data_IF_582856458331
#
_entry.id   IF_582856458331
#
_cell.length_a   1.000
_cell.length_b   1.000
_cell.length_c   1.000
_cell.angle_alpha   90.00
_cell.angle_beta   90.00
_cell.angle_gamma   90.00
#
_symmetry.space_group_name_H-M   'P 1'
#
loop_
_entity.id
_entity.type
_entity.pdbx_description
1 polymer ?
#
# COMPACT_ATOMS: atom_id res chain seq x y z
N UNK A 1 0.89 18.07 2.64
CA UNK A 1 0.06 17.96 4.26
C UNK A 1 -0.70 17.18 3.72
N UNK A 2 -1.88 17.73 2.88
CA UNK A 2 -2.84 17.62 2.62
C UNK A 2 -3.29 15.96 2.19
N UNK A 3 -2.21 15.62 1.07
CA UNK A 3 -2.23 14.61 0.78
C UNK A 3 -2.43 13.23 1.79
N UNK A 4 -1.61 13.05 2.67
CA UNK A 4 -0.98 13.00 3.88
C UNK A 4 -2.23 12.65 4.37
N UNK A 5 -2.57 13.93 4.77
CA UNK A 5 -3.92 13.71 5.61
C UNK A 5 -5.29 12.80 5.01
N UNK A 6 -5.25 12.85 3.72
CA UNK A 6 -6.58 12.20 3.21
C UNK A 6 -6.00 11.10 3.21
N UNK A 7 -5.14 10.51 2.46
CA UNK A 7 -4.38 8.99 2.67
C UNK A 7 -4.57 8.78 4.30
N UNK A 8 -4.27 9.15 5.15
CA UNK A 8 -4.40 8.44 6.43
C UNK A 8 -5.69 8.40 6.52
N UNK A 9 -6.66 9.44 6.69
CA UNK A 9 -8.11 9.13 6.70
C UNK A 9 -9.23 7.98 6.00
N UNK A 10 -8.56 7.35 4.72
CA UNK A 10 -9.03 6.32 3.80
C UNK A 10 -8.27 5.35 4.39
N UNK A 11 -7.29 5.55 4.96
CA UNK A 11 -6.46 4.24 5.86
C UNK A 11 -7.22 3.65 7.12
N UNK A 12 -7.60 4.51 7.59
CA UNK A 12 -8.83 4.49 8.69
C UNK A 12 -9.77 3.47 8.56
N UNK A 13 -10.62 4.04 7.91
CA UNK A 13 -11.48 4.00 7.02
C UNK A 13 -11.62 2.76 6.77
N UNK A 14 -10.67 2.13 5.78
CA UNK A 14 -10.47 0.64 5.62
C UNK A 14 -10.03 0.05 6.48
N UNK A 15 -9.32 0.41 7.66
CA UNK A 15 -9.36 -0.60 8.97
C UNK A 15 -10.00 -0.57 9.66
N UNK A 16 -10.92 -0.04 10.05
CA UNK A 16 -11.92 -0.18 10.84
C UNK A 16 -13.00 -1.01 9.52
N UNK A 17 -13.07 -0.90 8.51
CA UNK A 17 -14.13 -1.53 8.01
C UNK A 17 -13.30 -3.45 8.04
N UNK A 18 -12.13 -3.62 7.60
CA UNK A 18 -11.57 -4.95 7.73
C UNK A 18 -12.04 -5.37 9.13
N UNK A 19 -11.46 -4.53 10.11
CA UNK A 19 -11.27 -5.03 11.44
C UNK A 19 -12.54 -5.36 12.41
N UNK A 20 -13.91 -5.22 11.51
CA UNK A 20 -15.08 -5.04 11.66
C UNK A 20 -15.37 -7.00 11.45
N UNK A 21 -14.93 -6.89 9.88
CA UNK A 21 -14.79 -8.55 9.12
C UNK A 21 -14.51 -9.81 9.90
N UNK A 22 -12.59 -8.96 10.06
CA UNK A 22 -12.12 -10.20 9.96
C UNK A 22 -11.31 -9.94 11.78
N UNK A 23 -11.34 -8.99 12.28
CA UNK A 23 -10.85 -9.22 13.92
C UNK A 23 -9.60 -8.33 13.72
N UNK A 24 -9.31 -8.48 14.88
CA UNK A 24 -7.88 -8.27 15.35
C UNK A 24 -6.87 -9.64 15.85
N UNK A 25 -6.93 -10.75 16.23
CA UNK A 25 -6.22 -11.47 16.10
C UNK A 25 -5.01 -11.76 15.04
N UNK A 26 -5.24 -11.38 13.80
CA UNK A 26 -4.09 -11.15 13.02
C UNK A 26 -4.06 -9.91 12.63
N UNK A 27 -2.86 -9.27 11.80
CA UNK A 27 -2.72 -7.54 11.58
C UNK A 27 -3.65 -7.67 9.81
N UNK A 28 -4.82 -8.53 9.15
CA UNK A 28 -5.09 -8.62 8.47
C UNK A 28 -5.49 -6.87 7.75
N UNK A 29 -6.11 -6.08 8.18
CA UNK A 29 -6.29 -4.39 8.04
C UNK A 29 -5.02 -4.05 7.51
N UNK A 30 -3.75 -3.73 8.37
CA UNK A 30 -2.33 -3.57 7.51
C UNK A 30 -1.83 -4.05 6.63
N UNK A 31 -1.83 -5.40 6.42
CA UNK A 31 -1.87 -6.26 5.42
C UNK A 31 -2.27 -5.71 3.96
N UNK A 32 -3.77 -5.54 4.25
CA UNK A 32 -4.78 -5.84 3.09
C UNK A 32 -4.28 -3.83 2.97
N UNK A 33 -4.63 -2.96 3.45
CA UNK A 33 -3.83 -1.43 3.40
C UNK A 33 -2.66 -1.42 2.80
N UNK A 34 -1.32 -2.11 3.20
CA UNK A 34 -0.10 -1.95 2.63
C UNK A 34 -0.24 -2.54 1.06
N UNK A 35 -0.60 -3.99 1.06
CA UNK A 35 -0.53 -4.35 -0.24
C UNK A 35 -1.75 -4.15 -1.52
N UNK A 36 -2.42 -3.24 -1.08
CA UNK A 36 -3.62 -2.54 -1.54
C UNK A 36 -2.83 -1.37 -2.54
N UNK A 37 -2.24 -0.44 -1.59
CA UNK A 37 -1.53 0.53 -1.58
C UNK A 37 -0.20 0.64 -2.31
N UNK A 38 0.59 -0.38 -2.24
CA UNK A 38 1.78 -0.91 -2.99
C UNK A 38 1.46 -1.11 -4.19
N UNK A 39 0.47 -1.88 -4.34
CA UNK A 39 -0.06 -2.13 -5.93
C UNK A 39 0.07 -0.59 -6.93
N UNK A 40 -1.25 -0.02 -5.88
CA UNK A 40 -1.67 1.74 -6.43
C UNK A 40 -0.25 2.16 -6.82
N UNK A 41 0.92 2.39 -5.58
CA UNK A 41 1.77 3.24 -6.03
C UNK A 41 2.51 2.34 -7.51
N UNK A 42 2.48 1.61 -7.42
CA UNK A 42 3.43 0.63 -8.33
C UNK A 42 2.87 0.96 -10.22
N UNK A 43 1.49 1.03 -10.03
CA UNK A 43 0.55 1.70 -11.09
C UNK A 43 0.78 3.31 -11.16
N UNK A 44 0.31 3.84 -10.03
CA UNK A 44 0.57 5.25 -10.30
C UNK A 44 1.56 5.33 -10.79
N UNK A 45 3.05 5.14 -10.10
CA UNK A 45 4.36 5.64 -10.68
C UNK A 45 4.95 5.78 -11.90
N UNK A 46 4.35 4.17 -12.37
CA UNK A 46 4.85 4.09 -13.77
C UNK A 46 3.77 5.09 -14.73
N UNK A 47 2.70 5.09 -14.77
CA UNK A 47 1.43 5.89 -15.37
C UNK A 47 2.11 7.22 -15.31
N UNK A 48 1.99 8.24 -13.60
CA UNK A 48 2.47 9.26 -14.14
C UNK A 48 3.93 9.76 -14.29
N UNK A 49 4.75 8.75 -14.68
CA UNK A 49 6.51 9.06 -15.25
C UNK A 49 6.49 9.91 -16.51
N UNK A 50 7.44 10.51 -16.43
CA UNK A 50 7.15 11.74 -16.91
C UNK A 50 7.53 10.94 -18.63
N UNK A 51 7.64 9.86 -18.85
CA UNK A 51 7.79 9.20 -20.02
C UNK A 51 6.29 8.36 -19.57
N UNK A 52 5.41 8.44 -19.01
CA UNK A 52 4.83 7.36 -18.88
C UNK A 52 3.30 7.90 -19.98
N UNK A 53 1.97 7.63 -20.06
CA UNK A 53 0.70 7.66 -20.32
C UNK A 53 -0.04 9.35 -20.17
N UNK A 54 -0.02 9.39 -18.90
CA UNK A 54 -0.54 10.64 -18.16
C UNK A 54 0.58 11.33 -17.65
N UNK A 55 1.33 12.23 -18.75
CA UNK A 55 2.18 13.91 -17.80
C UNK A 55 1.51 14.35 -16.88
N UNK A 56 1.49 14.38 -15.53
CA UNK A 56 1.51 15.48 -14.86
C UNK A 56 2.65 16.43 -13.81
N UNK A 57 2.46 17.00 -13.65
CA UNK A 57 3.67 18.33 -12.59
C UNK A 57 3.97 17.29 -11.54
N UNK A 58 5.08 18.10 -11.01
CA UNK A 58 5.46 16.77 -10.28
C UNK A 58 5.21 17.50 -9.20
N UNK A 59 4.61 18.37 -8.94
CA UNK A 59 3.70 18.99 -7.33
C UNK A 59 2.67 18.02 -7.45
N UNK A 60 1.76 17.29 -8.61
CA UNK A 60 0.82 16.88 -8.67
C UNK A 60 1.14 15.42 -8.47
N UNK A 61 2.23 14.72 -8.65
CA UNK A 61 2.86 13.49 -9.11
C UNK A 61 3.11 13.47 -7.27
N UNK A 62 4.06 14.11 -6.83
CA UNK A 62 4.42 14.32 -5.43
C UNK A 62 2.86 14.28 -4.37
N UNK A 63 1.94 14.90 -4.19
CA UNK A 63 0.70 14.96 -3.78
C UNK A 63 -0.18 13.43 -3.92
N UNK A 64 -0.04 13.17 -5.23
CA UNK A 64 -0.63 11.49 -5.53
C UNK A 64 0.59 10.31 -4.60
N UNK A 65 1.74 10.38 -5.08
CA UNK A 65 2.78 9.29 -4.72
C UNK A 65 3.14 9.36 -3.04
N UNK A 66 3.40 10.55 -3.00
CA UNK A 66 4.26 10.93 -1.59
C UNK A 66 2.96 11.03 -0.61
N UNK A 67 2.40 12.03 -0.60
CA UNK A 67 1.07 12.57 -0.01
C UNK A 67 -0.01 11.24 0.27
N UNK A 68 -0.63 11.40 -0.61
CA UNK A 68 -1.73 10.40 -0.40
C UNK A 68 -1.45 9.06 0.09
N UNK A 69 -0.69 7.83 -0.96
CA UNK A 69 -0.29 6.70 -0.78
C UNK A 69 0.77 6.46 0.08
N UNK A 70 1.46 7.83 0.51
CA UNK A 70 2.77 7.32 1.46
C UNK A 70 2.00 7.25 2.92
N UNK A 71 0.42 8.53 3.03
CA UNK A 71 -0.41 8.35 3.72
C UNK A 71 -1.16 7.09 4.29
N UNK A 72 -1.66 6.66 3.36
CA UNK A 72 -2.22 5.28 3.13
C UNK A 72 -1.62 4.15 3.63
N UNK A 73 -0.50 3.72 3.47
CA UNK A 73 0.33 2.46 3.38
C UNK A 73 0.77 3.14 5.31
N UNK A 74 1.38 2.16 5.81
CA UNK A 74 1.89 2.28 7.45
C UNK A 74 2.74 1.34 7.42
N UNK A 75 4.04 1.59 8.13
CA UNK A 75 5.30 0.34 8.50
C UNK A 75 4.99 0.42 9.81
N UNK A 76 5.03 1.60 10.80
CA UNK A 76 5.08 1.69 12.15
C UNK A 76 3.37 1.02 12.45
N UNK A 77 2.64 1.20 11.80
CA UNK A 77 1.67 -0.28 12.57
C UNK A 77 2.00 -1.62 12.55
N UNK A 78 2.66 -1.91 10.78
CA UNK A 78 3.50 -3.07 11.18
C UNK A 78 4.21 -3.37 11.99
N UNK A 79 5.15 -2.49 12.07
CA UNK A 79 6.21 -2.82 13.26
C UNK A 79 5.43 -3.38 14.76
N UNK A 80 4.40 -2.09 15.28
CA UNK A 80 3.80 -2.43 16.62
C UNK A 80 2.94 -3.45 16.16
N UNK A 81 2.23 -3.84 15.48
CA UNK A 81 1.87 -5.61 15.38
C UNK A 81 2.70 -6.15 15.67
N UNK A 82 3.45 -6.22 14.58
CA UNK A 82 4.85 -7.81 14.94
C UNK A 82 5.07 -7.50 15.82
N UNK A 83 5.52 -6.25 17.33
CA UNK A 83 6.26 -6.49 18.22
C UNK A 83 4.87 -7.12 18.80
N UNK A 84 3.33 -6.77 19.38
CA UNK A 84 2.59 -6.96 20.22
C UNK A 84 1.90 -8.92 19.45
N UNK A 85 2.31 -9.36 18.11
CA UNK A 85 2.27 -10.54 18.32
C UNK A 85 3.59 -11.63 18.80
N UNK A 86 4.61 -11.08 19.04
CA UNK A 86 5.76 -11.64 19.69
C UNK A 86 5.60 -11.28 20.69
N UNK A 87 5.49 -10.47 21.87
CA UNK A 87 4.69 -10.75 23.18
C UNK A 87 4.01 -11.44 23.62
N UNK A 88 2.52 -11.74 22.60
CA UNK A 88 2.37 -12.81 23.18
C UNK A 88 2.58 -14.56 22.64
N UNK A 89 3.74 -14.98 22.48
CA UNK A 89 4.31 -15.78 21.98
C UNK A 89 4.28 -16.43 20.83
N UNK A 90 2.99 -15.74 19.82
CA UNK A 90 2.52 -16.38 18.26
C UNK A 90 3.97 -15.79 17.27
N UNK A 91 5.03 -16.66 17.28
CA UNK A 91 6.45 -16.52 16.30
C UNK A 91 5.77 -16.97 14.97
N UNK A 92 5.24 -18.07 14.96
CA UNK A 92 4.27 -18.25 13.48
C UNK A 92 3.75 -16.85 13.08
N UNK A 93 2.73 -16.59 13.55
CA UNK A 93 2.12 -15.32 13.33
C UNK A 93 3.05 -14.13 13.06
N UNK A 94 4.52 -14.07 13.74
CA UNK A 94 5.35 -12.97 13.48
C UNK A 94 5.65 -13.21 11.95
N UNK A 95 6.21 -14.50 11.77
CA UNK A 95 6.79 -15.29 10.92
C UNK A 95 5.93 -14.98 9.48
N UNK A 96 4.60 -15.16 9.63
CA UNK A 96 4.03 -14.75 8.47
C UNK A 96 3.63 -13.22 8.31
N UNK A 97 3.77 -12.53 9.27
CA UNK A 97 3.55 -10.96 9.01
C UNK A 97 4.11 -10.50 8.36
N UNK A 98 5.55 -10.91 9.07
CA UNK A 98 7.06 -10.27 8.32
C UNK A 98 6.77 -10.58 6.65
N UNK A 99 7.35 -12.00 6.80
CA UNK A 99 7.47 -12.54 5.19
C UNK A 99 6.34 -12.40 4.37
N UNK A 100 5.18 -12.33 4.82
CA UNK A 100 3.81 -12.41 3.72
C UNK A 100 4.05 -11.04 3.73
N UNK A 101 4.15 -9.74 4.70
CA UNK A 101 3.81 -8.82 4.16
C UNK A 101 4.57 -7.95 3.35
N UNK A 102 5.89 -7.99 3.22
CA UNK A 102 7.22 -8.14 2.48
C UNK A 102 6.83 -8.51 0.97
N UNK A 103 6.62 -9.84 1.23
CA UNK A 103 6.72 -10.85 -0.43
C UNK A 103 5.15 -9.94 -1.13
N UNK A 104 4.07 -9.72 -0.12
CA UNK A 104 3.05 -9.98 -1.00
C UNK A 104 3.29 -7.77 -1.71
N UNK A 105 3.85 -7.24 -0.83
CA UNK A 105 4.17 -5.89 -1.06
C UNK A 105 4.91 -5.82 -2.42
N UNK A 106 5.68 -6.15 -2.19
CA UNK A 106 7.20 -6.41 -3.47
C UNK A 106 6.09 -7.01 -4.44
N UNK A 107 5.51 -7.92 -4.42
CA UNK A 107 4.65 -8.43 -5.70
C UNK A 107 3.89 -7.41 -5.90
N UNK A 108 2.82 -6.86 -5.54
CA UNK A 108 2.08 -6.18 -5.24
C UNK A 108 2.49 -4.80 -6.26
N UNK A 109 3.70 -3.95 -6.04
CA UNK A 109 4.40 -3.18 -6.80
C UNK A 109 4.68 -3.31 -7.59
N UNK A 110 5.38 -4.45 -8.15
CA UNK A 110 5.15 -5.00 -9.14
C UNK A 110 4.62 -5.47 -9.92
N UNK A 111 3.44 -5.90 -9.95
CA UNK A 111 2.64 -6.53 -10.64
C UNK A 111 1.60 -5.20 -10.87
N UNK A 112 1.67 -3.97 -10.07
CA UNK A 112 0.54 -2.03 -9.94
C UNK A 112 1.72 -2.47 -11.38
N UNK A 113 3.43 -2.15 -11.26
CA UNK A 113 3.79 -1.28 -12.57
C UNK A 113 4.13 -1.94 -13.74
N UNK A 114 3.90 -3.29 -13.89
CA UNK A 114 3.35 -4.40 -14.96
C UNK A 114 2.08 -3.73 -15.69
N UNK A 115 1.15 -3.47 -14.91
CA UNK A 115 -0.41 -3.46 -15.30
C UNK A 115 -0.33 -2.41 -15.97
N UNK A 116 0.43 -1.03 -14.98
CA UNK A 116 0.17 0.33 -16.08
C UNK A 116 1.22 0.14 -17.45
N UNK A 117 2.24 -0.70 -17.58
CA UNK A 117 3.13 -0.53 -18.62
C UNK A 117 1.85 -1.34 -19.59
N UNK A 118 1.42 -2.15 -19.29
CA UNK A 118 0.53 -3.03 -20.40
C UNK A 118 -0.70 -2.06 -20.64
N UNK A 119 -1.13 -1.48 -19.69
CA UNK A 119 -2.21 -0.34 -20.03
C UNK A 119 -1.38 0.65 -21.00
N UNK A 120 -0.79 1.37 -20.81
CA UNK A 120 -0.25 2.13 -21.44
C UNK A 120 0.09 1.75 -23.10
N UNK A 121 0.90 0.21 -23.28
CA UNK A 121 0.89 -0.24 -24.41
C UNK A 121 -0.34 -0.13 -25.02
N UNK A 122 -1.25 -0.81 -24.68
CA UNK A 122 -2.80 -1.10 -25.29
C UNK A 122 -2.97 0.82 -25.49
N UNK A 123 -3.13 1.69 -25.33
CA UNK A 123 -3.25 2.58 -25.48
C UNK A 123 -2.08 3.73 -26.65
N UNK A 124 -1.22 3.08 -26.44
CA UNK A 124 -0.70 3.40 -28.17
C UNK A 124 -0.82 3.00 -29.28
N UNK A 125 -1.38 2.00 -29.07
CA UNK A 125 -2.17 0.84 -30.37
C UNK A 125 -3.16 1.55 -31.09
#
# INVERSE_FOLDING_TARGET
MLGGALGSLVRHWCTLWIVQRHGETFPWATITVNVTGCFVVGFVSAWLAPTGSLAVSPATRLFVIVGFLGGFTTFSAFSLQTLVLAQQGRWLAVGANVFGSVALCLLAVWIGHMAANAFSSMGRS
#
